data_IF_883543144898
#
_entry.id   IF_883543144898
#
_cell.length_a   1.000
_cell.length_b   1.000
_cell.length_c   1.000
_cell.angle_alpha   90.00
_cell.angle_beta   90.00
_cell.angle_gamma   90.00
#
_symmetry.space_group_name_H-M   'P 1'
#
loop_
_entity.id
_entity.type
_entity.pdbx_description
1 polymer ?
#
# COMPACT_ATOMS: atom_id res chain seq x y z
N UNK A 1 18.90 3.19 -4.52
CA UNK A 1 18.78 2.35 -3.12
C UNK A 1 17.91 1.27 -3.41
N UNK A 2 17.95 -0.05 -3.13
CA UNK A 2 17.31 -1.11 -3.73
C UNK A 2 17.29 -1.95 -2.57
N UNK A 3 16.30 -2.95 -1.99
CA UNK A 3 16.58 -3.61 -1.42
C UNK A 3 15.97 -5.43 -1.97
N UNK A 4 16.99 -6.17 -1.83
CA UNK A 4 16.83 -7.64 -2.45
C UNK A 4 15.57 -8.17 -1.79
N UNK A 5 14.96 -8.67 -2.96
CA UNK A 5 13.86 -9.49 -2.19
C UNK A 5 13.84 -11.15 -2.60
N UNK A 6 13.51 -12.13 -2.06
CA UNK A 6 13.43 -13.37 -2.62
C UNK A 6 12.24 -14.25 -3.52
N UNK A 7 12.30 -14.51 -4.89
CA UNK A 7 10.92 -14.63 -5.27
C UNK A 7 10.60 -15.51 -6.00
N UNK A 8 10.73 -16.80 -5.78
CA UNK A 8 10.48 -18.14 -6.88
C UNK A 8 9.46 -18.33 -8.14
N UNK A 9 8.31 -18.02 -7.69
CA UNK A 9 7.05 -18.07 -8.86
C UNK A 9 6.89 -16.27 -8.92
N UNK A 10 7.58 -15.73 -9.74
CA UNK A 10 6.81 -14.00 -10.26
C UNK A 10 5.51 -13.94 -10.11
N UNK A 11 5.12 -14.82 -10.46
CA UNK A 11 3.20 -14.64 -10.62
C UNK A 11 2.39 -15.48 -9.52
N UNK A 12 0.88 -15.04 -9.58
CA UNK A 12 -0.26 -15.29 -8.69
C UNK A 12 -0.75 -16.01 -9.97
N UNK A 13 -0.26 -17.46 -9.93
CA UNK A 13 -1.22 -18.38 -11.19
C UNK A 13 -1.69 -19.18 -10.62
N UNK A 14 -2.43 -19.42 -9.25
CA UNK A 14 -2.55 -20.38 -8.70
C UNK A 14 -4.34 -19.75 -7.77
N UNK A 15 -5.30 -20.43 -7.77
CA UNK A 15 -7.09 -20.47 -7.57
C UNK A 15 -7.64 -21.46 -7.00
N UNK A 16 -8.00 -21.07 -5.18
CA UNK A 16 -8.81 -22.13 -5.33
C UNK A 16 -10.38 -21.97 -5.14
N UNK A 17 -11.03 -22.69 -5.79
CA UNK A 17 -12.63 -22.50 -5.97
C UNK A 17 -13.24 -24.16 -5.19
N UNK A 18 -13.71 -23.89 -3.53
CA UNK A 18 -14.22 -24.91 -2.82
C UNK A 18 -12.83 -25.56 -2.55
N UNK A 19 -12.56 -26.80 -2.98
CA UNK A 19 -12.19 -27.75 -2.86
C UNK A 19 -10.67 -28.14 -4.05
N UNK A 20 -10.97 -27.33 -4.92
CA UNK A 20 -10.27 -27.92 -5.96
C UNK A 20 -9.26 -26.38 -6.54
N UNK A 21 -7.80 -26.73 -6.62
CA UNK A 21 -6.66 -25.95 -7.01
C UNK A 21 -6.61 -25.88 -8.56
N UNK A 22 -7.09 -24.58 -8.84
CA UNK A 22 -6.93 -24.35 -10.35
C UNK A 22 -5.55 -23.92 -10.73
N UNK A 23 -4.60 -23.92 -11.66
CA UNK A 23 -4.08 -22.99 -12.87
C UNK A 23 -4.50 -21.92 -13.63
N UNK A 24 -3.90 -20.57 -13.05
CA UNK A 24 -4.39 -19.52 -14.01
C UNK A 24 -3.49 -19.65 -15.16
N UNK A 25 -4.10 -19.37 -16.44
CA UNK A 25 -3.15 -19.00 -17.48
C UNK A 25 -2.90 -17.65 -17.37
N UNK A 26 -1.60 -17.22 -16.87
CA UNK A 26 -0.89 -15.92 -17.36
C UNK A 26 -0.66 -15.21 -18.24
N UNK A 27 -0.51 -15.75 -19.33
CA UNK A 27 0.25 -15.13 -20.60
C UNK A 27 -0.63 -14.33 -21.06
N UNK A 28 -1.91 -14.09 -20.49
CA UNK A 28 -3.17 -13.26 -20.79
C UNK A 28 -3.12 -12.31 -19.99
N UNK A 29 -2.59 -11.29 -20.15
CA UNK A 29 -2.64 -9.90 -19.01
C UNK A 29 -1.65 -10.12 -17.79
N UNK A 30 -0.32 -10.63 -18.19
CA UNK A 30 0.57 -10.85 -17.13
C UNK A 30 0.71 -10.18 -15.91
N UNK A 31 -0.02 -8.75 -16.20
CA UNK A 31 0.75 -7.67 -15.32
C UNK A 31 -0.56 -7.82 -14.07
N UNK A 32 -1.71 -8.60 -14.19
CA UNK A 32 -2.93 -8.91 -13.70
C UNK A 32 -2.46 -9.94 -12.49
N UNK A 33 -1.60 -10.83 -13.07
CA UNK A 33 -1.34 -11.66 -12.16
C UNK A 33 0.09 -12.08 -11.43
N UNK A 34 0.85 -10.59 -12.09
CA UNK A 34 1.91 -10.37 -11.65
C UNK A 34 2.24 -10.45 -9.97
N UNK A 35 3.16 -11.33 -9.06
CA UNK A 35 3.49 -10.92 -7.66
C UNK A 35 4.21 -9.54 -7.13
N UNK A 36 3.52 -9.02 -6.13
CA UNK A 36 3.77 -7.54 -5.92
C UNK A 36 4.47 -7.32 -3.90
N UNK A 37 4.10 -8.98 -3.62
CA UNK A 37 4.89 -8.65 -2.06
C UNK A 37 5.66 -9.79 -2.54
N UNK A 38 6.85 -9.83 -1.28
CA UNK A 38 8.38 -10.85 -1.54
C UNK A 38 8.98 -10.23 -0.13
N UNK A 39 9.60 -11.48 0.47
CA UNK A 39 10.52 -11.98 1.77
C UNK A 39 11.97 -10.77 1.40
N UNK A 40 11.84 -9.76 2.40
CA UNK A 40 13.49 -9.13 2.41
C UNK A 40 14.51 -9.74 2.61
N UNK A 41 15.26 -9.93 2.08
CA UNK A 41 16.65 -11.07 2.49
C UNK A 41 17.84 -10.35 3.08
N UNK A 42 18.01 -9.06 2.09
CA UNK A 42 18.96 -7.70 2.40
C UNK A 42 18.69 -6.48 1.84
N UNK A 43 18.85 -5.73 2.55
CA UNK A 43 19.06 -4.13 2.58
C UNK A 43 20.28 -3.36 2.33
N UNK A 44 20.28 -1.47 1.45
CA UNK A 44 21.60 -1.34 1.40
C UNK A 44 22.26 -0.54 2.90
N UNK A 45 23.21 -0.60 2.77
CA UNK A 45 24.45 -0.72 3.91
C UNK A 45 24.15 0.50 4.09
N UNK A 46 23.82 1.34 3.08
CA UNK A 46 23.80 2.80 3.09
C UNK A 46 22.57 3.56 1.76
N UNK A 47 22.27 4.28 2.58
CA UNK A 47 21.28 4.93 1.63
C UNK A 47 21.67 6.64 1.27
N UNK A 48 22.11 6.32 -0.21
CA UNK A 48 21.98 7.61 -1.49
C UNK A 48 20.68 8.32 -1.18
N UNK A 49 20.41 9.20 -0.48
CA UNK A 49 19.57 10.34 -0.48
C UNK A 49 19.75 11.52 -1.39
N UNK A 50 20.20 11.45 -1.92
CA UNK A 50 20.58 12.63 -3.41
C UNK A 50 19.64 12.46 -4.54
N UNK A 51 19.49 11.37 -4.75
CA UNK A 51 18.80 10.97 -6.23
C UNK A 51 17.36 10.52 -5.87
N UNK A 52 17.03 10.58 -4.78
CA UNK A 52 15.36 10.18 -4.27
C UNK A 52 15.13 11.88 -3.50
N UNK A 53 13.53 12.07 -3.78
CA UNK A 53 12.72 13.14 -2.89
C UNK A 53 12.12 12.88 -2.25
N UNK A 54 12.64 11.58 -1.09
CA UNK A 54 12.04 11.45 0.01
C UNK A 54 12.75 11.78 1.07
N UNK A 55 12.05 12.32 1.56
CA UNK A 55 12.44 12.96 3.22
C UNK A 55 12.23 11.68 4.07
N UNK A 56 12.94 11.83 4.56
CA UNK A 56 13.17 10.75 6.21
C UNK A 56 13.12 9.14 5.86
N UNK A 57 13.57 9.27 4.30
CA UNK A 57 13.89 7.49 4.19
C UNK A 57 15.00 7.20 4.90
N UNK A 58 14.92 6.42 5.97
CA UNK A 58 15.93 6.35 7.08
C UNK A 58 16.53 4.62 7.67
N UNK A 59 17.67 4.43 7.58
CA UNK A 59 18.38 3.07 7.58
C UNK A 59 17.58 2.10 8.33
N UNK A 60 17.23 0.93 8.71
CA UNK A 60 16.36 0.47 9.03
C UNK A 60 14.99 0.55 9.15
N UNK A 61 14.22 1.43 8.11
CA UNK A 61 13.14 1.32 7.95
C UNK A 61 12.15 -0.47 7.40
N UNK A 62 13.35 -0.81 6.87
CA UNK A 62 12.87 -1.86 6.27
C UNK A 62 14.01 -3.00 6.95
N UNK A 63 14.08 -4.24 7.02
CA UNK A 63 14.82 -4.95 7.71
C UNK A 63 14.67 -6.32 6.84
N UNK A 64 15.64 -7.55 7.03
CA UNK A 64 15.57 -8.44 6.75
C UNK A 64 14.60 -9.59 7.42
N UNK A 65 13.71 -10.18 6.63
CA UNK A 65 12.77 -11.03 7.22
C UNK A 65 10.93 -10.06 6.96
N UNK A 66 11.17 -8.67 6.59
CA UNK A 66 10.32 -8.21 6.77
C UNK A 66 9.42 -8.60 4.80
N UNK A 67 8.19 -8.45 4.93
CA UNK A 67 7.25 -8.67 3.62
C UNK A 67 7.08 -7.26 3.30
N UNK A 68 7.89 -6.93 1.99
CA UNK A 68 7.31 -5.80 1.63
C UNK A 68 6.48 -6.02 0.53
N UNK A 69 5.76 -4.98 -0.40
CA UNK A 69 4.95 -4.99 -1.06
C UNK A 69 5.08 -3.95 -2.09
N UNK A 70 4.99 -4.16 -3.45
CA UNK A 70 5.87 -2.76 -4.76
C UNK A 70 4.87 -3.35 -5.88
N UNK A 71 5.11 -2.08 -6.31
CA UNK A 71 4.58 -1.71 -7.90
C UNK A 71 5.24 -3.22 -8.63
N UNK A 72 4.35 -3.70 -9.52
CA UNK A 72 4.32 -4.88 -10.23
C UNK A 72 5.34 -4.99 -11.72
N UNK A 73 6.36 -3.98 -12.11
CA UNK A 73 7.63 -3.92 -12.37
C UNK A 73 8.78 -4.65 -11.49
N UNK A 74 8.53 -4.74 -10.30
CA UNK A 74 9.41 -4.87 -9.47
C UNK A 74 10.47 -6.40 -9.63
N UNK A 75 9.50 -6.99 -9.99
CA UNK A 75 9.54 -8.51 -10.77
C UNK A 75 9.91 -8.53 -11.80
N UNK A 76 10.38 -8.47 -12.78
CA UNK A 76 10.76 -7.86 -14.05
C UNK A 76 12.14 -8.57 -14.12
N UNK A 77 12.69 -9.39 -15.24
CA UNK A 77 14.05 -9.92 -15.58
C UNK A 77 15.15 -8.86 -15.24
N UNK A 78 14.90 -7.47 -15.49
CA UNK A 78 15.91 -6.17 -15.52
C UNK A 78 16.46 -5.88 -14.12
N UNK A 79 15.11 -6.33 -13.31
CA UNK A 79 15.83 -6.57 -11.73
C UNK A 79 16.02 -7.35 -11.44
N UNK A 80 16.39 -8.67 -12.02
CA UNK A 80 16.74 -9.71 -11.13
C UNK A 80 18.14 -9.70 -10.95
N UNK A 81 19.21 -10.00 -10.02
CA UNK A 81 20.02 -10.03 -9.51
C UNK A 81 21.06 -11.42 -9.44
N UNK A 82 20.28 -12.40 -9.26
CA UNK A 82 21.14 -13.95 -9.40
C UNK A 82 19.77 -14.59 -9.54
N UNK A 83 19.80 -15.33 -10.73
CA UNK A 83 18.76 -16.43 -10.80
C UNK A 83 18.79 -17.91 -10.69
N UNK A 84 19.88 -18.36 -9.73
CA UNK A 84 20.16 -19.25 -8.99
C UNK A 84 19.42 -18.94 -7.68
N UNK A 85 19.16 -18.16 -7.34
CA UNK A 85 18.95 -17.68 -5.40
C UNK A 85 17.42 -17.08 -5.91
N UNK A 86 17.07 -16.81 -7.04
CA UNK A 86 15.19 -16.15 -7.71
C UNK A 86 15.65 -14.59 -6.99
N UNK A 87 16.93 -13.99 -6.77
CA UNK A 87 16.72 -12.65 -6.22
C UNK A 87 16.31 -11.07 -7.06
N UNK A 88 15.70 -10.35 -7.11
CA UNK A 88 15.37 -9.06 -7.35
C UNK A 88 15.84 -7.86 -6.25
N UNK A 89 16.08 -7.05 -7.01
CA UNK A 89 16.94 -5.94 -6.57
C UNK A 89 15.52 -4.80 -7.27
N UNK A 90 14.62 -4.32 -5.89
CA UNK A 90 13.40 -4.13 -5.60
C UNK A 90 13.51 -2.40 -5.23
N UNK A 91 13.85 -1.36 -6.33
CA UNK A 91 13.91 0.26 -5.75
C UNK A 91 12.74 0.95 -4.51
N UNK A 92 13.79 1.32 -3.85
CA UNK A 92 12.94 2.13 -2.88
C UNK A 92 11.80 2.45 -3.33
N UNK A 93 11.45 3.52 -3.75
CA UNK A 93 10.54 3.98 -4.22
C UNK A 93 9.27 3.22 -5.10
N UNK A 94 9.62 2.24 -5.34
CA UNK A 94 8.46 1.45 -6.06
C UNK A 94 7.88 0.45 -4.83
N UNK A 95 8.55 0.47 -3.48
CA UNK A 95 7.69 -0.30 -1.99
C UNK A 95 6.44 1.05 -1.72
N UNK A 96 5.80 0.86 -1.59
CA UNK A 96 4.75 1.33 -0.97
C UNK A 96 4.05 1.26 0.24
N UNK A 97 4.04 -0.25 1.14
CA UNK A 97 4.44 -0.64 2.46
C UNK A 97 5.40 -1.86 2.51
N UNK A 98 5.55 -2.23 3.85
CA UNK A 98 6.07 -3.42 4.44
C UNK A 98 5.17 -3.80 5.55
N UNK A 99 5.12 -4.96 5.50
CA UNK A 99 4.58 -5.96 6.92
C UNK A 99 5.89 -6.71 7.85
N UNK A 100 5.71 -5.85 9.15
CA UNK A 100 6.85 -6.65 9.84
C UNK A 100 6.01 -7.41 11.46
N UNK A 101 6.19 -8.80 11.60
CA UNK A 101 5.01 -9.19 12.41
C UNK A 101 3.49 -8.86 12.42
N UNK A 102 2.84 -9.06 11.36
CA UNK A 102 1.34 -8.77 10.96
C UNK A 102 1.22 -7.33 11.16
N UNK A 103 2.32 -6.28 11.39
CA UNK A 103 1.54 -5.15 11.51
C UNK A 103 2.38 -4.26 9.80
N UNK A 104 1.02 -3.45 9.60
CA UNK A 104 1.44 -2.79 8.02
C UNK A 104 2.16 -1.32 8.62
N UNK A 105 2.97 -0.88 7.67
CA UNK A 105 3.70 0.23 7.64
C UNK A 105 4.07 0.59 6.21
N UNK A 106 2.93 1.76 5.83
CA UNK A 106 2.86 2.53 4.81
C UNK A 106 4.53 3.51 4.26
N UNK A 107 5.30 3.41 3.37
CA UNK A 107 6.35 3.94 2.97
C UNK A 107 6.81 5.26 1.94
N UNK A 108 7.56 6.46 1.68
CA UNK A 108 7.47 6.60 0.47
C UNK A 108 6.63 7.42 -0.25
N UNK A 109 5.80 8.41 0.87
CA UNK A 109 4.83 9.22 0.23
C UNK A 109 3.21 8.48 -0.05
N UNK A 110 3.68 7.17 -0.29
CA UNK A 110 2.67 5.89 -0.33
C UNK A 110 1.40 6.57 0.74
N UNK A 111 0.23 6.01 0.30
CA UNK A 111 -1.11 5.93 1.02
C UNK A 111 -1.32 4.79 1.17
N UNK A 112 -2.54 4.28 1.76
CA UNK A 112 -3.51 3.23 1.91
C UNK A 112 -4.47 3.56 2.24
N UNK A 113 -5.82 3.90 0.96
CA UNK A 113 -7.06 3.70 1.32
C UNK A 113 -7.78 3.03 1.45
N UNK A 114 -8.76 2.28 2.41
CA UNK A 114 -9.85 1.54 2.55
C UNK A 114 -10.75 2.05 1.67
N UNK A 115 -11.31 1.55 0.27
CA UNK A 115 -12.32 1.80 -0.54
C UNK A 115 -13.81 1.06 0.36
N UNK A 116 -14.69 2.76 -0.92
CA UNK A 116 -15.78 2.63 0.11
C UNK A 116 -17.07 1.77 -0.73
N UNK A 117 -18.01 1.31 -0.59
CA UNK A 117 -18.85 0.94 -1.25
C UNK A 117 -19.88 2.07 -1.06
N UNK A 118 -20.45 2.28 -2.28
CA UNK A 118 -21.45 3.36 -2.92
C UNK A 118 -22.90 2.68 -3.83
N UNK A 119 -23.29 3.07 -3.31
CA UNK A 119 -24.38 2.72 -4.37
C UNK A 119 -24.76 3.38 -5.46
N UNK A 120 -24.96 2.57 -6.58
CA UNK A 120 -24.64 3.49 -8.03
C UNK A 120 -26.06 3.04 -8.42
N UNK A 121 -26.92 3.81 -8.77
CA UNK A 121 -28.14 4.28 -9.42
C UNK A 121 -28.59 5.33 -10.27
N UNK A 122 -29.03 5.23 -11.43
CA UNK A 122 -29.54 6.24 -11.96
C UNK A 122 -31.04 6.60 -11.95
N UNK A 123 -31.18 7.92 -12.21
CA UNK A 123 -32.97 7.95 -11.50
C UNK A 123 -33.87 7.00 -12.81
N UNK A 124 -32.97 6.59 -14.00
CA UNK A 124 -33.85 5.34 -15.05
C UNK A 124 -33.52 4.12 -14.32
N UNK A 125 -32.56 3.60 -14.04
CA UNK A 125 -31.97 2.60 -13.78
C UNK A 125 -33.13 2.06 -12.28
N UNK A 126 -34.16 1.56 -12.00
CA UNK A 126 -34.34 1.24 -10.27
C UNK A 126 -33.39 -0.02 -9.76
N UNK A 127 -32.49 -0.30 -10.31
CA UNK A 127 -31.77 -1.75 -9.46
C UNK A 127 -30.42 -0.73 -8.81
N UNK A 128 -29.93 -0.19 -7.44
CA UNK A 128 -29.33 0.12 -7.19
C UNK A 128 -28.14 -0.77 -7.46
N UNK A 129 -27.34 -1.00 -8.01
CA UNK A 129 -26.05 -1.42 -8.06
C UNK A 129 -24.95 -0.97 -6.94
N UNK A 130 -24.49 -2.04 -6.22
CA UNK A 130 -23.21 -1.45 -5.54
C UNK A 130 -21.83 -1.12 -6.01
N UNK A 131 -21.14 -0.43 -5.83
CA UNK A 131 -20.20 -0.24 -6.63
C UNK A 131 -18.60 0.67 -5.31
N UNK A 132 -17.65 0.07 -5.88
CA UNK A 132 -16.21 0.79 -5.17
C UNK A 132 -16.87 2.09 -5.57
N UNK A 133 -16.38 3.24 -4.55
CA UNK A 133 -16.25 4.45 -5.32
C UNK A 133 -15.02 4.79 -5.96
N UNK A 134 -14.80 5.45 -6.99
CA UNK A 134 -13.66 5.90 -7.77
C UNK A 134 -13.21 7.03 -7.21
N UNK A 135 -13.16 7.81 -5.70
CA UNK A 135 -12.66 9.09 -5.72
C UNK A 135 -12.99 9.53 -4.33
N UNK A 136 -13.98 8.32 -3.41
CA UNK A 136 -13.62 8.30 -1.92
C UNK A 136 -13.26 7.04 -0.93
N UNK A 137 -12.45 6.96 -0.41
CA UNK A 137 -12.14 5.96 0.89
C UNK A 137 -11.88 6.83 2.43
N UNK A 138 -11.42 5.43 3.07
CA UNK A 138 -10.85 5.93 4.13
C UNK A 138 -9.35 5.66 4.96
N UNK A 139 -8.81 6.68 4.92
CA UNK A 139 -7.29 6.65 4.96
C UNK A 139 -7.13 5.93 6.23
N UNK A 140 -6.47 4.85 5.98
CA UNK A 140 -5.84 3.57 6.76
C UNK A 140 -4.14 3.63 7.45
N UNK A 141 -3.47 4.46 6.31
CA UNK A 141 -1.96 4.15 6.27
C UNK A 141 -1.45 5.24 5.84
N UNK A 142 -0.37 6.31 6.23
CA UNK A 142 0.06 7.05 5.60
C UNK A 142 1.82 7.16 5.92
N UNK A 143 2.58 7.11 4.81
CA UNK A 143 3.64 6.99 4.58
C UNK A 143 4.47 8.27 4.97
N UNK A 144 5.93 8.27 5.46
CA UNK A 144 6.59 9.44 5.32
C UNK A 144 6.52 10.56 4.03
N UNK A 145 6.54 11.86 4.26
CA UNK A 145 5.96 12.87 2.62
C UNK A 145 7.40 12.75 2.20
N UNK A 146 7.52 13.18 0.88
CA UNK A 146 8.14 13.35 -0.02
C UNK A 146 9.21 14.83 0.74
N UNK A 147 10.29 14.84 0.31
CA UNK A 147 11.27 16.60 0.74
C UNK A 147 10.63 17.52 0.29
N UNK A 148 9.71 17.66 -1.31
CA UNK A 148 9.05 18.63 -1.81
C UNK A 148 7.60 18.89 -1.25
N UNK A 149 6.89 17.51 -0.63
CA UNK A 149 5.88 17.56 -0.42
C UNK A 149 5.57 18.57 1.12
N UNK A 150 4.53 19.34 1.20
CA UNK A 150 3.76 19.04 2.91
C UNK A 150 3.72 18.04 3.71
N UNK A 151 3.43 18.17 4.83
CA UNK A 151 2.66 17.10 5.50
C UNK A 151 1.52 17.47 5.26
N UNK A 152 0.86 15.97 5.58
CA UNK A 152 -0.39 16.11 4.93
C UNK A 152 -0.92 16.51 6.51
N UNK A 153 -2.48 17.43 6.70
CA UNK A 153 -2.80 17.31 8.09
C UNK A 153 -4.41 16.99 7.60
N UNK A 154 -3.93 15.59 7.81
CA UNK A 154 -5.25 13.98 7.48
C UNK A 154 -4.34 13.23 8.35
N UNK A 155 -5.25 12.71 9.26
CA UNK A 155 -4.91 11.16 9.82
C UNK A 155 -5.58 10.10 9.71
N UNK A 156 -5.26 8.68 10.03
CA UNK A 156 -6.01 7.36 9.60
C UNK A 156 -7.38 7.67 10.36
N UNK A 157 -8.56 6.99 9.51
CA UNK A 157 -9.78 6.76 9.96
C UNK A 157 -10.29 8.23 9.16
N UNK A 158 -9.77 9.44 8.40
CA UNK A 158 -9.84 10.33 8.10
C UNK A 158 -10.79 9.71 6.66
N UNK A 159 -12.25 10.33 6.45
CA UNK A 159 -12.77 10.19 4.87
C UNK A 159 -11.84 11.27 4.01
N UNK A 160 -11.41 10.47 3.35
CA UNK A 160 -10.58 11.16 2.08
C UNK A 160 -10.95 11.50 0.75
N UNK A 161 -11.19 12.59 -0.29
CA UNK A 161 -11.55 13.00 -1.84
C UNK A 161 -9.93 12.31 -2.23
N UNK A 162 -10.09 11.75 -2.94
CA UNK A 162 -8.84 11.42 -4.04
C UNK A 162 -8.78 12.20 -5.77
N UNK A 163 -7.44 11.82 -6.57
CA UNK A 163 -8.06 12.17 -7.84
C UNK A 163 -7.98 11.09 -8.49
N UNK A 164 -9.57 11.09 -9.70
CA UNK A 164 -9.95 9.90 -10.58
C UNK A 164 -8.75 9.42 -10.85
N UNK A 165 -8.63 7.67 -10.76
CA UNK A 165 -7.70 7.00 -11.59
C UNK A 165 -6.17 7.30 -11.02
N UNK A 166 -5.96 7.51 -9.95
CA UNK A 166 -4.63 7.80 -9.27
C UNK A 166 -4.33 6.65 -8.74
N UNK A 167 -5.18 5.66 -8.18
CA UNK A 167 -5.24 4.79 -6.95
C UNK A 167 -4.89 3.09 -8.24
N UNK A 168 -4.48 2.24 -7.99
CA UNK A 168 -4.78 1.22 -8.45
C UNK A 168 -5.22 -0.03 -6.94
N UNK A 169 -6.00 -0.88 -6.58
CA UNK A 169 -6.56 -1.75 -6.04
C UNK A 169 -5.16 -3.12 -5.62
N UNK A 170 -5.01 -3.43 -4.24
CA UNK A 170 -4.22 -4.14 -4.17
C UNK A 170 -4.83 -4.49 -2.93
N UNK A 171 -4.35 -6.08 -2.86
CA UNK A 171 -4.67 -6.71 -1.59
C UNK A 171 -3.53 -7.41 -0.76
N UNK A 172 -3.69 -6.03 0.22
CA UNK A 172 -2.74 -6.57 1.94
C UNK A 172 -2.80 -7.02 2.90
N UNK A 173 -2.50 -8.32 3.30
CA UNK A 173 -3.07 -8.78 4.34
C UNK A 173 -4.00 -9.05 4.64
N UNK A 174 -5.00 -9.54 3.24
CA UNK A 174 -5.91 -9.98 2.87
C UNK A 174 -7.34 -9.20 3.15
N UNK A 175 -6.73 -7.50 2.86
CA UNK A 175 -7.50 -6.51 2.38
C UNK A 175 -7.37 -5.79 1.37
N UNK A 176 -8.41 -5.13 0.74
CA UNK A 176 -7.97 -4.56 -0.21
C UNK A 176 -7.97 -3.21 0.25
N UNK A 177 -7.19 -2.67 -0.55
CA UNK A 177 -6.71 -0.74 -0.31
C UNK A 177 -6.72 -0.27 -1.77
N UNK A 178 -6.97 1.15 -2.20
CA UNK A 178 -6.78 1.83 -2.91
C UNK A 178 -5.18 2.21 -2.69
N UNK A 179 -4.12 2.00 -3.47
CA UNK A 179 -2.52 2.51 -3.61
C UNK A 179 -2.87 3.57 -4.53
N UNK A 180 -1.82 4.68 -3.42
CA UNK A 180 -1.59 5.84 -4.31
C UNK A 180 -0.55 6.89 -3.31
N UNK A 181 -0.40 7.86 -4.24
CA UNK A 181 0.43 8.60 -3.71
C UNK A 181 0.25 9.99 -2.70
N UNK A 182 0.29 10.38 -1.62
CA UNK A 182 -0.13 11.13 -0.70
C UNK A 182 -0.31 12.77 -1.67
N UNK A 183 0.24 12.71 -2.93
CA UNK A 183 0.01 14.04 -3.74
C UNK A 183 -1.10 13.93 -4.29
N UNK A 184 -2.02 12.76 -4.31
CA UNK A 184 -2.78 12.04 -5.37
C UNK A 184 -4.21 12.65 -4.06
N UNK A 185 -4.12 13.05 -2.82
CA UNK A 185 -5.64 12.92 -1.88
C UNK A 185 -5.43 14.72 -1.59
N UNK A 186 -6.86 15.02 -2.41
CA UNK A 186 -7.09 16.45 -2.68
C UNK A 186 -8.08 16.91 -1.43
N UNK A 187 -8.72 16.05 -0.43
CA UNK A 187 -9.09 16.65 0.52
C UNK A 187 -9.98 15.87 1.25
N UNK A 188 -10.11 16.26 2.75
CA UNK A 188 -10.97 15.40 3.95
C UNK A 188 -12.33 15.93 4.09
N UNK A 189 -13.16 14.98 4.13
CA UNK A 189 -14.71 14.64 4.75
C UNK A 189 -14.82 14.85 5.99
N UNK A 190 -15.96 15.25 6.38
CA UNK A 190 -16.12 15.41 7.44
C UNK A 190 -16.86 13.90 7.99
N UNK A 191 -16.74 13.18 8.03
CA UNK A 191 -17.24 11.75 8.46
C UNK A 191 -19.02 12.02 8.88
N UNK A 192 -19.97 11.12 8.25
CA UNK A 192 -21.43 11.34 8.83
C UNK A 192 -21.31 10.19 9.94
N UNK A 193 -22.04 11.29 10.45
CA UNK A 193 -22.25 10.25 12.06
C UNK A 193 -23.14 9.05 12.19
N UNK A 194 -23.52 8.33 10.77
CA UNK A 194 -24.23 6.56 10.92
C UNK A 194 -23.28 6.11 10.05
N UNK A 195 -22.06 6.10 9.66
CA UNK A 195 -21.24 4.94 8.93
C UNK A 195 -20.31 4.52 10.01
N UNK A 196 -20.61 4.62 10.69
CA UNK A 196 -19.58 3.62 11.70
C UNK A 196 -20.40 2.09 11.92
N UNK A 197 -19.93 0.80 11.17
CA UNK A 197 -19.09 -0.51 11.76
C UNK A 197 -18.11 -0.68 10.33
N UNK A 198 -16.93 -0.39 10.88
CA UNK A 198 -15.75 -1.29 10.62
C UNK A 198 -15.11 -1.85 11.59
N UNK A 199 -14.68 -3.09 11.61
CA UNK A 199 -13.99 -3.82 13.24
C UNK A 199 -12.47 -3.57 12.99
N UNK A 200 -11.64 -2.51 12.74
CA UNK A 200 -10.74 -2.03 12.65
C UNK A 200 -9.84 -2.28 14.01
N UNK A 201 -9.23 -2.94 14.36
CA UNK A 201 -8.46 -3.31 15.57
C UNK A 201 -7.22 -2.76 15.13
N UNK A 202 -6.28 -2.00 15.11
CA UNK A 202 -5.65 -1.63 14.10
C UNK A 202 -4.65 -1.60 15.73
N UNK A 203 -3.14 -1.70 15.00
CA UNK A 203 -1.90 -1.87 16.00
C UNK A 203 -1.77 -1.02 17.38
N UNK A 204 -2.12 -0.83 18.41
CA UNK A 204 -2.26 -0.09 19.52
C UNK A 204 -0.87 0.60 19.73
N UNK A 205 0.09 0.74 19.39
CA UNK A 205 1.72 0.91 19.50
C UNK A 205 1.97 1.80 18.63
N UNK A 206 1.65 2.57 17.37
CA UNK A 206 2.06 3.02 16.57
C UNK A 206 1.99 4.55 17.27
N UNK A 207 1.51 5.17 17.71
CA UNK A 207 0.88 6.37 18.21
C UNK A 207 1.60 7.13 19.30
N UNK A 208 2.49 6.28 20.26
CA UNK A 208 2.86 6.74 21.40
C UNK A 208 4.65 7.44 21.23
N UNK A 209 4.76 6.39 19.73
CA UNK A 209 6.12 6.72 20.14
C UNK A 209 6.55 7.68 18.74
N UNK A 210 6.16 8.14 18.06
CA UNK A 210 5.88 9.43 17.32
C UNK A 210 6.49 10.87 17.68
N UNK A 211 7.52 11.43 17.45
CA UNK A 211 7.91 12.74 17.58
C UNK A 211 6.84 14.29 16.98
N UNK A 212 5.72 13.63 16.98
CA UNK A 212 5.05 14.61 16.55
C UNK A 212 3.84 14.24 17.01
N UNK A 213 3.76 13.66 18.29
CA UNK A 213 2.65 13.52 19.48
C UNK A 213 2.91 14.68 20.31
N UNK A 214 2.07 15.71 19.95
CA UNK A 214 1.75 16.81 21.19
C UNK A 214 1.00 15.96 21.60
N UNK A 215 0.74 15.55 23.10
CA UNK A 215 -0.17 15.47 23.95
C UNK A 215 -0.91 16.29 24.56
N UNK A 216 -2.03 16.52 24.30
CA UNK A 216 -3.13 17.84 24.77
C UNK A 216 -3.50 17.75 26.47
N UNK A 217 -2.35 18.55 26.65
CA UNK A 217 -2.20 19.00 28.24
C UNK A 217 -3.26 19.49 27.93
N UNK A 218 -3.75 19.01 29.72
CA UNK A 218 -4.87 19.64 30.45
C UNK A 218 -4.11 20.95 31.02
N UNK A 219 -5.01 21.61 30.68
CA UNK A 219 -5.63 23.24 31.17
C UNK A 219 -6.65 23.52 30.90
#
# INVERSE_FOLDING_TARGET
NTVLVRCSNTYQDEVTVGDTKLLLDTSFRPEWHRKIAAEVVAVPRKLDTRHYAYRGLELGEIEAGDTIYFHYFGLMEENRVSADQELYAIPYHEIFCKVSEGVITALNGWVLVEPLVVSGGSDWIQEASEKLSDQEGILRFIGQPKTDQPALNVKAGDRVVFSKNADFINTIEDKEYFVMQQEDLLATQPQKANEIESDYAGPRHYYETSPFYLSPDHD
#
